data_IF_579804489884
#
_entry.id   IF_579804489884
#
_cell.length_a   1.000
_cell.length_b   1.000
_cell.length_c   1.000
_cell.angle_alpha   90.00
_cell.angle_beta   90.00
_cell.angle_gamma   90.00
#
_symmetry.space_group_name_H-M   'P 1'
#
loop_
_entity.id
_entity.type
_entity.pdbx_description
1 polymer ?
#
# COMPACT_ATOMS: atom_id res chain seq x y z
N UNK A 1 -0.02 11.78 -35.35
CA UNK A 1 0.67 13.16 -36.15
C UNK A 1 -0.29 13.65 -36.23
N UNK A 2 -1.50 14.54 -36.12
CA UNK A 2 -2.00 15.57 -36.29
C UNK A 2 -2.02 16.75 -35.53
N UNK A 3 -1.78 16.70 -34.13
CA UNK A 3 -1.53 17.76 -33.18
C UNK A 3 -0.55 18.52 -33.38
N UNK A 4 0.64 18.36 -34.04
CA UNK A 4 1.83 18.85 -33.83
C UNK A 4 1.66 19.59 -35.38
N UNK A 5 0.98 18.95 -37.10
CA UNK A 5 0.65 19.15 -37.64
C UNK A 5 -0.30 20.54 -37.54
N UNK A 6 -0.62 20.43 -36.84
CA UNK A 6 -2.28 21.35 -36.07
C UNK A 6 -1.58 23.22 -36.22
N UNK A 7 -0.77 22.29 -35.12
CA UNK A 7 0.13 23.50 -33.93
C UNK A 7 1.13 24.25 -34.79
N UNK A 8 1.60 23.88 -35.71
CA UNK A 8 2.65 24.57 -36.57
C UNK A 8 1.73 25.30 -37.87
N UNK A 9 1.02 25.27 -38.04
CA UNK A 9 0.15 25.35 -39.23
C UNK A 9 -1.05 26.91 -38.59
N UNK A 10 -0.94 26.92 -37.47
CA UNK A 10 -0.86 28.62 -37.22
C UNK A 10 -0.05 29.77 -37.53
N UNK A 11 -0.82 30.59 -37.79
CA UNK A 11 0.20 31.97 -38.32
C UNK A 11 0.97 32.11 -37.23
N UNK A 12 0.64 32.35 -35.71
CA UNK A 12 1.27 32.90 -34.64
C UNK A 12 2.19 31.94 -34.35
N UNK A 13 2.59 30.66 -34.97
CA UNK A 13 3.57 30.15 -34.57
C UNK A 13 4.58 29.78 -35.90
N UNK A 14 3.91 29.81 -37.24
CA UNK A 14 4.49 30.20 -38.59
C UNK A 14 5.72 30.72 -37.83
N UNK A 15 7.16 29.59 -38.18
CA UNK A 15 8.41 30.75 -38.10
C UNK A 15 8.77 31.00 -36.82
N UNK A 16 8.41 30.67 -35.75
CA UNK A 16 8.55 30.81 -34.25
C UNK A 16 9.92 30.22 -33.93
N UNK A 17 11.20 31.09 -33.54
CA UNK A 17 12.08 30.04 -32.95
C UNK A 17 12.09 29.22 -32.00
N UNK A 18 11.50 29.02 -31.14
CA UNK A 18 10.81 28.34 -30.07
C UNK A 18 10.00 27.22 -30.68
N UNK A 19 9.11 26.99 -31.39
CA UNK A 19 8.93 25.99 -32.35
C UNK A 19 10.01 25.19 -33.49
N UNK A 20 10.45 26.34 -33.72
CA UNK A 20 11.75 25.10 -34.91
C UNK A 20 12.73 24.81 -34.03
N UNK A 21 13.21 25.04 -32.30
CA UNK A 21 13.85 24.56 -31.83
C UNK A 21 13.05 23.08 -30.99
N UNK A 22 11.45 23.32 -30.74
CA UNK A 22 10.61 21.99 -30.24
C UNK A 22 11.09 21.04 -31.33
N UNK A 23 10.71 21.75 -32.65
CA UNK A 23 10.80 20.47 -34.14
C UNK A 23 12.00 19.72 -34.04
N UNK A 24 12.98 20.48 -33.68
CA UNK A 24 14.67 20.09 -33.90
C UNK A 24 15.40 19.21 -33.00
N UNK A 25 14.75 19.22 -31.50
CA UNK A 25 15.13 18.75 -30.66
C UNK A 25 13.54 17.61 -30.56
N UNK A 26 12.50 17.49 -31.13
CA UNK A 26 11.11 17.08 -30.71
C UNK A 26 11.34 15.31 -30.79
N UNK A 27 12.34 15.28 -32.03
CA UNK A 27 12.88 13.60 -32.07
C UNK A 27 13.34 13.14 -30.85
N UNK A 28 14.49 13.95 -30.05
CA UNK A 28 15.45 13.70 -29.18
C UNK A 28 13.90 13.61 -28.01
N UNK A 29 13.70 14.71 -28.35
CA UNK A 29 12.58 14.26 -26.35
C UNK A 29 11.91 13.20 -26.78
N UNK A 30 11.49 12.95 -27.56
CA UNK A 30 10.36 12.05 -28.15
C UNK A 30 11.26 10.56 -27.42
N UNK A 31 12.53 10.47 -28.17
CA UNK A 31 13.57 9.27 -27.67
C UNK A 31 13.76 9.64 -26.43
N UNK A 32 14.38 10.40 -25.29
CA UNK A 32 14.32 10.62 -23.88
C UNK A 32 13.22 10.00 -23.34
N UNK A 33 12.05 10.63 -23.66
CA UNK A 33 10.39 9.90 -23.25
C UNK A 33 10.45 8.84 -23.48
N UNK A 34 10.63 8.48 -24.57
CA UNK A 34 10.35 6.64 -24.91
C UNK A 34 11.55 5.77 -24.14
N UNK A 35 12.86 6.27 -23.75
CA UNK A 35 13.77 5.68 -22.97
C UNK A 35 13.24 5.45 -21.76
N UNK A 36 13.16 6.34 -21.31
CA UNK A 36 12.65 6.88 -19.72
C UNK A 36 11.39 5.80 -19.19
N UNK A 37 10.71 5.78 -20.37
CA UNK A 37 9.36 5.28 -20.64
C UNK A 37 9.59 3.36 -20.50
N UNK A 38 10.40 3.34 -21.50
CA UNK A 38 11.20 1.57 -22.03
C UNK A 38 12.32 1.15 -20.83
N UNK A 39 12.99 2.14 -20.16
CA UNK A 39 13.77 1.86 -18.98
C UNK A 39 12.86 1.38 -17.92
N UNK A 40 11.96 2.31 -17.96
CA UNK A 40 10.52 1.45 -16.71
C UNK A 40 10.08 0.13 -17.37
N UNK A 41 10.17 -0.11 -18.18
CA UNK A 41 9.62 -1.33 -18.82
C UNK A 41 10.82 -2.91 -18.95
N UNK A 42 12.10 -2.75 -18.59
CA UNK A 42 13.01 -3.15 -19.14
C UNK A 42 13.28 -4.46 -18.07
N UNK A 43 12.76 -4.50 -16.85
CA UNK A 43 12.65 -5.34 -16.15
C UNK A 43 10.90 -5.97 -15.43
N UNK A 44 10.29 -6.11 -17.21
CA UNK A 44 8.98 -7.24 -16.68
C UNK A 44 9.40 -8.22 -16.51
N UNK A 45 10.08 -8.81 -15.55
CA UNK A 45 9.59 -10.41 -14.79
C UNK A 45 9.17 -10.17 -13.52
N UNK A 46 8.85 -9.22 -13.35
CA UNK A 46 7.61 -9.21 -11.99
C UNK A 46 6.30 -8.83 -12.37
N UNK A 47 5.30 -9.67 -11.81
CA UNK A 47 4.02 -9.44 -11.94
C UNK A 47 3.61 -8.25 -10.97
N UNK A 48 2.27 -7.77 -11.84
CA UNK A 48 1.86 -6.33 -11.39
C UNK A 48 1.57 -6.91 -10.02
N UNK A 49 1.07 -8.03 -9.59
CA UNK A 49 0.77 -8.61 -8.35
C UNK A 49 2.23 -8.67 -7.05
N UNK A 50 3.50 -8.48 -7.80
CA UNK A 50 4.45 -9.03 -7.14
C UNK A 50 5.14 -7.11 -6.49
N UNK A 51 4.47 -6.20 -7.41
CA UNK A 51 4.76 -4.93 -7.08
C UNK A 51 3.84 -4.43 -6.54
N UNK A 52 2.61 -4.55 -6.37
CA UNK A 52 1.84 -4.88 -5.25
C UNK A 52 1.67 -5.79 -3.51
N UNK A 53 2.71 -6.38 -3.93
CA UNK A 53 3.04 -7.02 -2.85
C UNK A 53 4.12 -6.44 -2.15
N UNK A 54 5.28 -6.04 -2.96
CA UNK A 54 6.42 -4.96 -2.09
C UNK A 54 5.92 -3.46 -1.66
N UNK A 55 4.59 -3.17 -2.34
CA UNK A 55 4.25 -2.28 -1.88
C UNK A 55 3.37 -2.08 -0.60
N UNK A 56 2.56 -2.96 -0.22
CA UNK A 56 1.92 -3.97 0.84
C UNK A 56 3.02 -4.16 1.46
N UNK A 57 4.02 -4.78 1.65
CA UNK A 57 5.39 -4.94 2.83
C UNK A 57 5.89 -3.79 3.22
N UNK A 58 6.17 -2.94 2.55
CA UNK A 58 6.70 -1.52 2.49
C UNK A 58 5.86 -0.69 3.60
N UNK A 59 4.94 -0.75 3.25
CA UNK A 59 3.77 -0.29 4.00
C UNK A 59 2.99 -0.84 5.25
N UNK A 60 3.28 -2.29 5.66
CA UNK A 60 3.47 -2.61 6.64
C UNK A 60 4.51 -2.34 7.53
N UNK A 61 5.95 -2.72 7.04
CA UNK A 61 6.85 -1.83 7.48
C UNK A 61 7.06 -0.33 7.90
N UNK A 62 6.68 0.20 7.37
CA UNK A 62 6.37 1.70 7.94
C UNK A 62 5.64 1.84 9.31
N UNK A 63 4.36 1.17 9.46
CA UNK A 63 3.47 1.28 10.58
C UNK A 63 3.73 0.77 11.28
N UNK A 64 4.46 -0.40 11.30
CA UNK A 64 5.13 -1.52 12.22
C UNK A 64 6.19 -0.87 12.89
N UNK A 65 6.83 0.63 12.33
CA UNK A 65 7.90 1.56 12.98
C UNK A 65 7.10 2.77 13.45
N UNK A 66 5.87 3.04 13.09
CA UNK A 66 5.27 4.20 13.54
C UNK A 66 4.01 4.02 15.08
N UNK A 67 4.10 2.29 15.06
CA UNK A 67 3.16 1.99 16.22
C UNK A 67 4.22 1.84 17.19
N UNK A 68 5.40 1.40 16.79
CA UNK A 68 6.65 0.92 18.04
C UNK A 68 7.18 1.95 18.65
N UNK A 69 7.10 3.00 17.55
CA UNK A 69 8.20 4.36 18.18
C UNK A 69 7.31 4.87 19.56
N UNK A 70 8.70 5.41 20.35
CA UNK A 70 8.22 5.58 22.48
C UNK A 70 7.07 6.35 22.03
N UNK A 71 6.95 7.58 21.15
CA UNK A 71 5.99 8.43 21.63
C UNK A 71 4.55 7.55 21.40
N UNK A 72 4.10 6.16 20.21
CA UNK A 72 3.10 5.45 20.25
C UNK A 72 2.77 4.69 20.93
N UNK A 73 4.11 3.94 21.15
CA UNK A 73 4.22 2.38 21.93
C UNK A 73 3.76 2.22 23.21
N UNK A 74 2.57 1.44 23.91
CA UNK A 74 2.68 0.95 24.82
C UNK A 74 3.66 0.21 25.76
N UNK A 75 4.53 0.99 25.88
CA UNK A 75 5.85 0.67 26.25
C UNK A 75 6.37 0.03 27.63
N UNK A 76 5.85 -0.57 28.84
CA UNK A 76 5.52 -1.09 29.99
C UNK A 76 7.27 -1.32 30.50
N UNK A 77 8.18 -0.37 31.14
CA UNK A 77 9.05 -0.92 31.55
C UNK A 77 9.01 -1.36 32.98
N UNK A 78 9.27 -2.78 33.30
CA UNK A 78 9.11 -3.09 34.45
C UNK A 78 9.65 -2.41 36.08
N UNK A 79 11.33 -1.70 35.45
CA UNK A 79 11.18 -0.51 36.55
C UNK A 79 11.07 0.73 36.68
N UNK A 80 10.02 1.03 35.86
CA UNK A 80 10.02 2.62 34.92
C UNK A 80 7.52 2.85 35.60
N UNK A 81 7.74 1.61 35.40
CA UNK A 81 5.74 1.58 34.87
C UNK A 81 5.66 1.63 36.87
N UNK A 82 4.54 2.62 37.09
CA UNK A 82 3.89 2.76 38.23
C UNK A 82 2.89 2.01 38.30
N UNK A 83 2.46 1.61 39.61
CA UNK A 83 1.07 0.99 39.87
C UNK A 83 -0.16 1.71 39.01
N UNK A 84 0.08 3.16 38.83
CA UNK A 84 -1.23 3.97 38.52
C UNK A 84 -1.59 3.78 37.20
N UNK A 85 0.06 3.62 36.74
CA UNK A 85 0.21 3.33 34.85
C UNK A 85 -0.69 2.40 34.59
N UNK A 86 -0.52 1.22 35.78
CA UNK A 86 -0.77 0.00 35.46
C UNK A 86 -2.76 0.17 35.61
N UNK A 87 -3.08 0.38 36.82
CA UNK A 87 -4.37 0.78 36.64
C UNK A 87 -5.37 1.93 35.82
N UNK A 88 -4.64 2.40 35.29
CA UNK A 88 -5.22 3.30 34.00
C UNK A 88 -5.21 2.78 32.75
N UNK A 89 -4.11 1.78 32.59
CA UNK A 89 -4.15 1.09 31.13
C UNK A 89 -5.51 0.31 30.72
N UNK A 90 -5.98 0.82 29.75
CA UNK A 90 -6.64 0.38 28.77
C UNK A 90 -6.43 -0.50 27.64
N UNK A 91 -6.89 -1.35 27.30
CA UNK A 91 -6.33 -2.34 26.45
C UNK A 91 -7.41 -1.64 25.16
N UNK A 92 -8.55 -1.18 25.50
CA UNK A 92 -9.09 -0.76 24.63
C UNK A 92 -8.69 1.03 23.64
N UNK A 93 -8.05 1.80 24.95
CA UNK A 93 -7.67 2.66 24.18
C UNK A 93 -6.19 2.66 23.30
N UNK A 94 -5.43 1.29 23.88
CA UNK A 94 -4.31 1.13 23.42
C UNK A 94 -4.42 0.72 22.00
N UNK A 95 -5.69 -0.27 21.70
CA UNK A 95 -6.33 -0.77 19.72
C UNK A 95 -6.64 -0.06 19.77
N UNK A 96 -7.23 1.02 19.56
CA UNK A 96 -7.64 2.51 19.18
C UNK A 96 -6.10 3.09 18.60
N UNK A 97 -5.49 3.60 19.33
CA UNK A 97 -4.10 4.14 19.64
C UNK A 97 -3.39 3.20 17.82
N UNK A 98 -3.34 1.76 18.27
CA UNK A 98 -2.54 1.27 17.29
C UNK A 98 -2.93 0.99 15.91
N UNK A 99 -4.93 1.16 15.88
CA UNK A 99 -5.72 1.34 14.93
C UNK A 99 -4.82 2.09 14.03
N UNK A 100 -4.98 4.08 14.68
CA UNK A 100 -4.78 4.80 14.35
C UNK A 100 -3.07 4.67 13.73
N UNK A 101 -2.23 4.33 14.23
CA UNK A 101 -0.88 4.47 13.68
C UNK A 101 -0.52 3.50 12.84
N UNK A 102 -1.21 2.80 12.87
CA UNK A 102 -0.74 1.39 11.57
C UNK A 102 -2.33 0.78 11.24
N UNK A 103 -2.96 1.43 10.52
CA UNK A 103 -4.21 1.15 9.82
C UNK A 103 -4.42 -0.18 8.86
N UNK A 104 -3.47 0.49 7.99
CA UNK A 104 -3.56 -1.10 6.68
C UNK A 104 -3.68 -2.32 7.63
N UNK A 105 -2.06 -2.53 8.27
CA UNK A 105 -1.89 -3.75 9.01
C UNK A 105 -2.99 -4.26 9.91
N UNK A 106 -3.57 -3.26 11.09
CA UNK A 106 -4.92 -3.49 11.37
C UNK A 106 -6.00 -4.02 10.89
N UNK A 107 -6.70 -3.58 9.71
CA UNK A 107 -7.06 -3.98 8.34
C UNK A 107 -6.73 -5.45 8.41
N UNK A 108 -5.37 -6.13 7.65
CA UNK A 108 -4.90 -6.91 8.04
C UNK A 108 -5.51 -7.92 9.08
N UNK A 109 -4.84 -7.48 10.16
CA UNK A 109 -5.45 -8.20 11.31
C UNK A 109 -6.93 -9.01 11.74
N UNK A 110 -7.75 -7.82 10.95
CA UNK A 110 -8.84 -8.51 11.33
C UNK A 110 -9.29 -9.27 10.13
N UNK A 111 -8.62 -9.26 9.06
CA UNK A 111 -8.78 -10.35 8.20
C UNK A 111 -8.73 -11.21 8.59
N UNK A 112 -7.39 -11.92 9.13
CA UNK A 112 -6.96 -12.79 9.51
C UNK A 112 -7.42 -12.88 10.82
N UNK A 113 -8.22 -12.34 11.70
CA UNK A 113 -9.45 -12.77 12.58
C UNK A 113 -9.99 -13.40 12.15
N UNK A 114 -11.39 -12.81 11.08
CA UNK A 114 -12.35 -13.36 10.53
C UNK A 114 -12.43 -14.81 9.68
N UNK A 115 -11.07 -14.52 8.96
CA UNK A 115 -11.07 -15.49 8.65
C UNK A 115 -10.47 -17.02 9.47
N UNK A 116 -10.27 -17.11 10.52
CA UNK A 116 -9.75 -17.86 11.44
C UNK A 116 -11.44 -17.98 11.92
N UNK A 117 -11.81 -17.41 12.38
CA UNK A 117 -13.57 -17.14 13.06
C UNK A 117 -14.53 -18.11 12.02
N UNK A 118 -14.34 -17.81 10.68
CA UNK A 118 -15.18 -18.44 9.70
C UNK A 118 -14.36 -19.82 9.09
N UNK A 119 -13.42 -20.30 9.76
CA UNK A 119 -12.78 -22.06 10.03
C UNK A 119 -13.43 -22.44 10.84
N UNK A 120 -13.57 -22.09 12.55
CA UNK A 120 -14.18 -22.37 13.52
C UNK A 120 -15.47 -23.00 13.18
N UNK A 121 -16.37 -22.17 12.59
CA UNK A 121 -17.88 -22.26 12.57
C UNK A 121 -18.28 -23.64 11.39
N UNK A 122 -17.08 -24.06 10.36
CA UNK A 122 -17.41 -24.79 9.81
C UNK A 122 -17.01 -26.17 10.15
N UNK A 123 -15.83 -26.12 11.08
CA UNK A 123 -15.50 -27.17 11.98
C UNK A 123 -16.36 -27.80 12.86
N UNK A 124 -17.24 -26.71 13.59
CA UNK A 124 -18.69 -27.21 14.35
C UNK A 124 -19.38 -27.97 13.43
N UNK A 125 -19.78 -27.06 12.92
CA UNK A 125 -20.51 -28.48 11.68
C UNK A 125 -20.38 -29.59 11.35
N UNK A 126 -19.40 -29.89 11.18
CA UNK A 126 -18.68 -31.29 11.05
C UNK A 126 -18.66 -32.05 11.92
N UNK A 127 -18.89 -31.45 12.88
CA UNK A 127 -18.86 -32.78 14.16
C UNK A 127 -20.23 -32.49 14.77
N UNK A 128 -21.67 -32.30 14.76
CA UNK A 128 -22.34 -32.57 14.47
C UNK A 128 -23.36 -33.18 13.63
N UNK A 129 -22.79 -33.65 12.37
CA UNK A 129 -23.39 -34.78 11.60
C UNK A 129 -22.99 -35.65 11.40
N UNK A 130 -22.21 -36.04 12.33
CA UNK A 130 -21.19 -37.64 12.69
C UNK A 130 -22.55 -38.56 13.43
N UNK A 131 -23.14 -37.62 14.55
CA UNK A 131 -24.35 -37.80 15.47
C UNK A 131 -25.64 -38.70 15.28
N UNK A 132 -26.08 -38.59 13.53
CA UNK A 132 -27.22 -38.68 12.77
C UNK A 132 -27.35 -40.35 12.00
N UNK A 133 -26.10 -40.83 11.56
CA UNK A 133 -26.31 -42.13 11.30
C UNK A 133 -26.34 -43.20 12.00
N UNK A 134 -26.72 -43.57 12.99
CA UNK A 134 -27.02 -44.99 13.74
C UNK A 134 -28.47 -44.81 14.57
N UNK A 135 -29.84 -44.83 13.64
CA UNK A 135 -30.93 -45.06 13.99
C UNK A 135 -31.80 -45.96 12.75
#
# INVERSE_FOLDING_TARGET
>A
SSFTSSLVSLDQYKNHDAVAHLLSHGLDLINTLRSFLNENHRDHHKSELDRASEMMMATYAREVCEASAEANGSHFKVSRTSLNQLEEFSVDVMAQQMEDCAPRLWKLFNVLLDARNLQNDLDLDSDHNMDTEDS
#
